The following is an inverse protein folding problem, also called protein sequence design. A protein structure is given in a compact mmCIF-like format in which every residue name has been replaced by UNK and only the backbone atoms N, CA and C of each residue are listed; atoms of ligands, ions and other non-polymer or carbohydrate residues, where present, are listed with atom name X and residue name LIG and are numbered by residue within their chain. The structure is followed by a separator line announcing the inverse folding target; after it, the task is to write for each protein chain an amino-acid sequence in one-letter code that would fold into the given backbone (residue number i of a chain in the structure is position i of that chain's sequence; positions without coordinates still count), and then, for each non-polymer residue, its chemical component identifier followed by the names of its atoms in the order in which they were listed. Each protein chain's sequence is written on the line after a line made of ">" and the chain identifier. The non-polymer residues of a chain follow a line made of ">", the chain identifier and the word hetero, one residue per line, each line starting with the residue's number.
data_IF_658393376831
#
_entry.id   IF_658393376831
#
_cell.length_a   1.000
_cell.length_b   1.000
_cell.length_c   1.000
_cell.angle_alpha   90.00
_cell.angle_beta   90.00
_cell.angle_gamma   90.00
#
_symmetry.space_group_name_H-M   'P 1'
#
loop_
_entity.id
_entity.type
_entity.pdbx_description
1 polymer ?
#
# COMPACT_ATOMS: atom_id res chain seq x y z
N UNK A 1 -13.98 -3.76 -19.93
CA UNK A 1 -13.66 -3.96 -19.21
C UNK A 1 -13.42 -2.54 -18.18
N UNK A 2 -14.16 -2.19 -17.48
CA UNK A 2 -13.41 -0.92 -16.95
C UNK A 2 -13.14 -1.12 -15.67
N UNK A 3 -11.32 -1.02 -15.78
CA UNK A 3 -10.47 -1.01 -15.13
C UNK A 3 -10.35 -0.29 -13.14
N UNK A 4 -10.83 -1.31 -12.78
CA UNK A 4 -11.57 -0.86 -11.33
C UNK A 4 -9.68 -0.22 -10.74
N UNK A 5 -9.82 1.22 -10.67
CA UNK A 5 -7.95 2.37 -10.11
C UNK A 5 -8.21 1.37 -8.74
N UNK A 6 -7.26 0.60 -8.26
CA UNK A 6 -6.99 0.49 -6.89
C UNK A 6 -5.57 -0.67 -7.13
N UNK A 7 -4.76 0.12 -6.03
CA UNK A 7 -3.63 -0.69 -5.52
C UNK A 7 -3.84 -1.63 -5.03
N UNK A 8 -4.43 -2.03 -4.51
CA UNK A 8 -5.04 -3.12 -2.99
C UNK A 8 -5.83 -4.28 -4.09
N UNK A 9 -5.16 -5.59 -3.55
CA UNK A 9 -5.51 -6.93 -3.88
C UNK A 9 -6.86 -7.05 -3.41
N UNK A 10 -7.40 -6.77 -2.04
CA UNK A 10 -8.24 -7.20 -1.56
C UNK A 10 -9.51 -6.46 -2.60
N UNK A 11 -9.45 -5.40 -2.70
CA UNK A 11 -10.67 -4.56 -4.22
C UNK A 11 -10.28 -5.11 -5.14
N UNK A 12 -9.69 -5.13 -5.69
CA UNK A 12 -9.29 -5.96 -6.72
C UNK A 12 -10.01 -7.30 -6.75
N UNK A 13 -10.24 -8.10 -5.92
CA UNK A 13 -11.10 -9.47 -5.66
C UNK A 13 -12.34 -9.22 -5.53
N UNK A 14 -12.75 -7.99 -4.30
CA UNK A 14 -13.98 -7.71 -4.25
C UNK A 14 -14.64 -7.83 -5.31
N UNK A 15 -13.92 -6.61 -5.92
CA UNK A 15 -14.41 -6.18 -7.84
C UNK A 15 -15.04 -7.13 -8.41
N UNK A 16 -13.99 -8.07 -8.78
CA UNK A 16 -14.13 -9.17 -9.66
C UNK A 16 -15.52 -10.06 -9.25
N UNK A 17 -15.79 -10.51 -7.55
CA UNK A 17 -16.75 -10.88 -7.50
C UNK A 17 -17.80 -10.46 -7.59
N UNK A 18 -17.88 -8.90 -7.07
CA UNK A 18 -19.26 -8.39 -7.15
C UNK A 18 -19.58 -8.14 -8.82
N UNK A 19 -18.51 -8.25 -9.57
CA UNK A 19 -19.05 -7.86 -11.44
C UNK A 19 -19.36 -9.41 -11.59
N UNK A 20 -18.76 -10.35 -11.06
CA UNK A 20 -18.32 -11.69 -12.15
C UNK A 20 -20.05 -12.60 -10.97
N UNK A 21 -20.33 -11.84 -10.08
CA UNK A 21 -21.02 -13.09 -9.34
C UNK A 21 -20.83 -14.47 -8.64
N UNK A 22 -19.24 -14.96 -8.86
CA UNK A 22 -18.40 -16.08 -8.42
C UNK A 22 -16.92 -15.76 -7.79
N UNK A 23 -16.73 -16.40 -6.90
CA UNK A 23 -15.28 -16.55 -6.94
C UNK A 23 -14.50 -16.95 -7.87
N UNK A 24 -13.26 -16.06 -7.53
CA UNK A 24 -12.02 -16.73 -8.72
C UNK A 24 -10.88 -18.02 -8.66
N UNK A 25 -11.02 -18.90 -9.50
CA UNK A 25 -10.55 -19.95 -8.63
C UNK A 25 -8.53 -19.51 -8.87
N UNK A 26 -8.05 -19.81 -7.97
CA UNK A 26 -6.83 -19.88 -7.95
C UNK A 26 -6.54 -18.94 -6.79
N UNK A 27 -7.28 -18.16 -6.61
CA UNK A 27 -7.33 -16.67 -5.44
C UNK A 27 -8.08 -17.39 -3.71
N UNK A 28 -6.93 -17.57 -2.74
CA UNK A 28 -7.46 -17.93 -2.03
C UNK A 28 -7.46 -16.51 -0.64
N UNK A 29 -8.49 -16.45 0.37
CA UNK A 29 -8.60 -15.34 1.02
C UNK A 29 -8.59 -15.90 3.01
N UNK A 30 -7.72 -15.54 3.79
CA UNK A 30 -7.62 -15.68 5.08
C UNK A 30 -7.56 -14.69 5.48
N UNK A 31 -8.25 -14.70 6.20
CA UNK A 31 -9.20 -13.74 7.69
C UNK A 31 -8.38 -13.82 8.78
N UNK A 32 -7.76 -12.78 9.70
CA UNK A 32 -7.68 -12.85 10.95
C UNK A 32 -8.20 -11.69 11.73
N UNK A 33 -8.21 -11.88 13.34
CA UNK A 33 -8.39 -10.50 13.80
C UNK A 33 -7.28 -10.30 15.21
N UNK A 34 -6.72 -9.43 15.06
CA UNK A 34 -6.00 -8.96 16.48
C UNK A 34 -6.38 -7.97 16.88
N UNK A 35 -7.08 -7.88 18.09
CA UNK A 35 -7.91 -6.89 18.77
C UNK A 35 -8.64 -6.49 17.41
N UNK A 36 -8.84 -5.25 17.71
CA UNK A 36 -9.52 -4.78 16.73
C UNK A 36 -8.99 -4.56 15.02
N UNK A 37 -8.02 -4.56 14.78
CA UNK A 37 -7.18 -5.22 13.57
C UNK A 37 -7.38 -6.02 13.11
N UNK A 38 -7.92 -6.25 11.68
CA UNK A 38 -8.37 -7.11 10.84
C UNK A 38 -7.58 -7.18 9.66
N UNK A 39 -6.42 -9.00 9.73
CA UNK A 39 -5.55 -9.21 8.51
C UNK A 39 -6.40 -9.76 7.81
N UNK A 40 -6.13 -9.50 6.12
CA UNK A 40 -6.82 -10.29 5.10
C UNK A 40 -5.65 -10.31 4.47
N UNK A 41 -5.33 -11.77 4.32
CA UNK A 41 -4.29 -12.52 3.59
C UNK A 41 -5.06 -12.87 1.75
N UNK A 42 -4.87 -12.26 0.89
CA UNK A 42 -4.86 -12.61 -0.26
C UNK A 42 -3.49 -13.51 -1.28
N UNK A 43 -4.04 -14.59 -1.54
CA UNK A 43 -2.63 -15.49 -2.02
C UNK A 43 -3.48 -15.69 -3.74
N UNK A 44 -3.01 -15.26 -4.37
CA UNK A 44 -2.80 -15.70 -5.79
C UNK A 44 -1.80 -16.89 -6.23
N UNK A 45 -2.63 -17.68 -6.46
CA UNK A 45 -1.71 -19.15 -6.87
C UNK A 45 -1.24 -19.43 -8.03
N UNK A 46 -2.39 -18.55 -9.40
CA UNK A 46 -2.16 -19.24 -10.91
C UNK A 46 -2.12 -17.80 -11.50
N UNK A 47 -0.75 -17.40 -12.94
CA UNK A 47 -0.50 -16.13 -13.67
C UNK A 47 -1.95 -16.03 -14.49
N UNK A 48 -3.10 -17.09 -14.71
CA UNK A 48 -4.52 -16.96 -14.98
C UNK A 48 -5.85 -15.64 -14.04
N UNK A 49 -5.36 -16.38 -12.48
CA UNK A 49 -6.00 -15.66 -11.69
C UNK A 49 -5.15 -14.16 -11.20
N UNK A 50 -4.14 -13.99 -11.41
CA UNK A 50 -3.25 -12.86 -11.30
C UNK A 50 -3.93 -11.44 -12.55
N UNK A 51 -3.79 -11.95 -14.29
CA UNK A 51 -4.44 -11.19 -14.99
C UNK A 51 -5.97 -11.11 -15.48
N UNK A 52 -6.53 -11.87 -14.25
CA UNK A 52 -8.12 -11.89 -14.00
C UNK A 52 -8.08 -10.24 -12.99
N UNK A 53 -6.98 -10.58 -12.31
CA UNK A 53 -7.07 -9.80 -10.86
C UNK A 53 -6.20 -8.06 -11.65
N UNK A 54 -6.06 -7.95 -12.20
CA UNK A 54 -4.24 -7.37 -12.79
C UNK A 54 -3.49 -7.08 -11.34
N UNK A 55 -3.31 -8.41 -11.18
CA UNK A 55 -2.34 -8.28 -9.61
C UNK A 55 -1.57 -9.66 -9.76
N UNK A 56 0.14 -9.14 -9.87
CA UNK A 56 0.97 -10.37 -10.24
C UNK A 56 0.42 -11.88 -9.10
N UNK A 57 1.14 -12.77 -9.14
CA UNK A 57 0.60 -14.17 -8.62
C UNK A 57 1.71 -13.97 -7.76
N UNK A 58 1.27 -14.49 -6.16
CA UNK A 58 2.51 -14.18 -5.03
C UNK A 58 1.02 -13.48 -3.21
N UNK A 59 1.48 -13.38 -2.81
CA UNK A 59 0.69 -12.88 -1.17
C UNK A 59 0.20 -11.86 -1.32
N UNK A 60 -0.56 -11.06 -0.68
CA UNK A 60 -0.87 -9.48 -0.18
C UNK A 60 -1.93 -9.58 0.96
N UNK A 61 -0.95 -8.99 2.05
CA UNK A 61 -1.72 -8.89 3.35
C UNK A 61 -2.39 -7.93 3.46
N UNK A 62 -2.80 -7.44 3.94
CA UNK A 62 -3.99 -6.36 3.87
C UNK A 62 -4.59 -6.35 5.52
N UNK A 63 -3.70 -4.96 5.84
CA UNK A 63 -4.43 -4.88 7.89
C UNK A 63 -4.69 -3.63 7.79
N UNK A 64 -6.24 -4.22 7.87
CA UNK A 64 -7.21 -3.08 8.57
C UNK A 64 -7.20 -2.07 9.36
N UNK A 65 -7.46 -1.07 9.75
CA UNK A 65 -7.66 -0.90 11.31
C UNK A 65 -8.48 0.49 12.05
N UNK A 66 -8.19 0.04 12.77
CA UNK A 66 -9.41 1.30 13.16
C UNK A 66 -9.43 2.92 12.96
N UNK A 67 -10.15 4.06 12.86
CA UNK A 67 -9.32 5.20 13.39
C UNK A 67 -8.39 5.54 14.56
N UNK A 68 -7.55 5.97 14.33
CA UNK A 68 -6.53 5.99 15.22
C UNK A 68 -6.23 7.41 15.68
N UNK A 69 -6.16 7.62 16.99
CA UNK A 69 -5.98 9.17 17.35
C UNK A 69 -4.49 9.73 17.17
N UNK A 70 -4.13 10.34 15.35
CA UNK A 70 -2.64 10.60 15.50
C UNK A 70 -2.19 10.84 17.22
N UNK A 71 -0.61 10.44 17.11
CA UNK A 71 -0.02 10.34 18.31
C UNK A 71 0.11 9.53 19.36
N UNK A 72 -1.17 9.60 19.19
CA UNK A 72 -1.35 7.81 20.41
C UNK A 72 -0.04 7.10 20.27
N UNK A 73 0.58 7.00 21.37
CA UNK A 73 1.74 6.18 21.83
C UNK A 73 1.47 4.73 21.34
N UNK A 74 0.60 4.01 22.10
CA UNK A 74 0.24 2.88 22.45
C UNK A 74 -0.32 2.43 21.31
N UNK A 75 -1.49 3.09 20.83
CA UNK A 75 -1.85 2.13 19.52
C UNK A 75 -0.84 2.49 18.05
N UNK A 76 0.05 3.61 18.41
CA UNK A 76 0.70 3.55 17.02
C UNK A 76 1.87 2.23 17.43
N UNK A 77 1.93 1.77 18.50
CA UNK A 77 3.09 0.68 19.07
C UNK A 77 2.99 -0.22 18.56
N UNK A 78 1.88 -0.84 19.12
CA UNK A 78 0.86 -1.99 18.60
C UNK A 78 0.70 -2.15 17.36
N UNK A 79 0.10 -1.13 15.96
CA UNK A 79 -0.01 -1.39 14.89
C UNK A 79 1.47 -1.65 14.05
N UNK A 80 2.38 -1.17 15.13
CA UNK A 80 4.08 -1.14 14.67
C UNK A 80 4.61 -2.66 14.72
N UNK A 81 3.95 -3.31 15.40
CA UNK A 81 4.46 -4.27 16.14
C UNK A 81 3.81 -5.60 14.71
N UNK A 82 2.14 -5.50 14.97
CA UNK A 82 1.49 -6.28 13.65
C UNK A 82 2.05 -5.73 12.49
N UNK A 83 2.60 -4.84 11.91
CA UNK A 83 3.20 -4.53 10.49
C UNK A 83 4.69 -5.39 10.74
N UNK A 84 5.44 -5.30 11.70
CA UNK A 84 6.60 -6.53 11.88
C UNK A 84 6.84 -7.60 11.80
N UNK A 85 5.62 -8.13 12.37
CA UNK A 85 5.16 -9.64 12.68
C UNK A 85 4.32 -9.92 10.83
N UNK A 86 4.04 -9.13 10.51
CA UNK A 86 3.41 -9.50 9.08
C UNK A 86 4.65 -9.58 8.24
N UNK A 87 5.33 -8.55 8.44
CA UNK A 87 6.65 -8.75 6.88
C UNK A 87 7.71 -9.72 7.33
N UNK A 88 7.47 -10.32 8.57
CA UNK A 88 8.44 -11.30 8.77
C UNK A 88 7.61 -12.80 8.34
N UNK A 89 5.92 -12.85 8.04
CA UNK A 89 5.51 -13.50 7.70
C UNK A 89 6.05 -14.29 6.61
N UNK A 90 6.34 -12.85 5.29
CA UNK A 90 6.93 -13.05 3.73
C UNK A 90 8.43 -13.28 3.48
N UNK A 91 9.21 -12.62 4.53
CA UNK A 91 10.41 -12.90 4.25
C UNK A 91 10.94 -13.63 5.34
N UNK A 92 11.64 -14.52 4.67
CA UNK A 92 13.02 -15.10 6.03
C UNK A 92 14.16 -14.63 5.98
N UNK A 93 14.34 -13.19 6.74
CA UNK A 93 15.74 -12.40 6.53
C UNK A 93 16.80 -12.92 7.81
N UNK A 94 17.82 -13.69 7.59
CA UNK A 94 18.62 -14.55 8.14
C UNK A 94 19.48 -12.72 8.73
N UNK A 95 20.30 -13.16 9.80
CA UNK A 95 20.84 -11.88 10.06
C UNK A 95 21.94 -11.10 9.68
N UNK A 96 22.72 -11.85 8.83
CA UNK A 96 24.00 -11.15 7.85
C UNK A 96 23.26 -10.73 6.97
N UNK A 97 22.28 -10.79 6.52
CA UNK A 97 21.36 -9.94 4.69
C UNK A 97 21.49 -8.35 5.45
N UNK A 98 22.01 -7.89 3.91
CA UNK A 98 21.76 -6.30 3.90
C UNK A 98 20.37 -6.26 3.42
N UNK A 99 19.71 -5.09 3.85
CA UNK A 99 18.50 -4.74 3.64
C UNK A 99 18.68 -3.48 2.69
N UNK A 100 17.55 -2.99 1.77
CA UNK A 100 17.76 -1.54 1.38
C UNK A 100 17.02 -1.43 1.76
N UNK A 101 16.02 -0.62 2.00
CA UNK A 101 14.97 0.63 1.78
C UNK A 101 14.86 1.29 1.34
N UNK A 102 13.60 1.15 0.13
CA UNK A 102 13.27 2.55 -0.61
C UNK A 102 11.86 3.25 -0.54
N UNK A 103 11.79 4.26 -0.09
CA UNK A 103 10.75 5.41 -0.47
C UNK A 103 10.24 6.02 -1.87
N UNK A 104 9.35 5.53 -1.75
CA UNK A 104 9.03 5.80 -3.13
C UNK A 104 7.87 7.13 -3.05
N UNK A 105 7.76 8.11 -4.07
CA UNK A 105 7.42 9.30 -4.02
C UNK A 105 7.52 10.33 -3.87
N UNK A 106 6.80 11.89 -3.56
CA UNK A 106 7.38 12.97 -3.90
C UNK A 106 7.25 13.62 -2.33
N UNK A 107 8.33 14.12 -1.43
CA UNK A 107 8.60 14.78 -0.89
C UNK A 107 7.67 16.29 -0.37
N UNK A 108 7.48 16.74 -1.59
CA UNK A 108 6.65 18.09 -1.94
C UNK A 108 5.26 18.09 -2.32
N UNK A 109 4.58 16.37 -2.07
CA UNK A 109 2.78 16.27 -2.00
C UNK A 109 3.04 15.77 -1.04
N UNK A 110 2.05 16.07 0.36
CA UNK A 110 2.00 15.12 0.90
C UNK A 110 1.36 14.14 1.27
N UNK A 111 0.36 13.63 0.26
CA UNK A 111 -0.23 12.48 0.43
C UNK A 111 0.91 11.32 -0.46
N UNK A 112 1.77 11.76 -1.20
CA UNK A 112 2.48 10.89 -1.83
C UNK A 112 4.10 10.92 -0.99
N UNK A 113 4.58 11.55 0.21
CA UNK A 113 5.77 11.73 0.97
C UNK A 113 6.13 10.33 1.90
N UNK A 114 4.61 9.44 1.65
CA UNK A 114 4.60 8.38 2.76
C UNK A 114 6.23 8.01 2.88
N UNK A 115 6.39 7.02 1.87
CA UNK A 115 7.87 6.77 1.22
C UNK A 115 9.24 7.30 1.80
N UNK A 116 9.06 8.54 1.58
CA UNK A 116 10.44 9.39 2.09
C UNK A 116 10.45 9.54 3.35
N UNK A 117 9.45 10.07 3.85
CA UNK A 117 9.29 10.16 5.64
C UNK A 117 9.43 8.63 6.60
N UNK A 118 8.96 7.49 5.94
CA UNK A 118 9.72 6.46 6.29
C UNK A 118 11.19 5.96 6.17
N UNK A 119 11.81 6.81 4.98
CA UNK A 119 13.08 6.21 4.87
C UNK A 119 13.87 7.06 6.10
N UNK A 120 13.46 8.67 6.33
CA UNK A 120 13.75 9.42 7.52
C UNK A 120 13.74 8.45 8.75
N UNK A 121 12.83 7.88 8.91
CA UNK A 121 12.84 6.80 10.79
C UNK A 121 13.00 5.60 10.34
N UNK A 122 13.42 5.31 9.37
CA UNK A 122 14.24 3.94 9.41
C UNK A 122 15.91 3.73 10.16
N UNK A 123 15.93 3.02 10.78
CA UNK A 123 17.62 2.53 11.52
C UNK A 123 18.48 2.24 10.60
N UNK A 124 19.00 2.99 9.89
CA UNK A 124 20.33 2.43 9.22
C UNK A 124 21.42 2.45 10.10
N UNK A 125 21.97 1.26 9.41
CA UNK A 125 23.23 0.40 10.42
C UNK A 125 24.23 -0.08 9.20
N UNK A 126 24.11 -0.06 8.15
CA UNK A 126 25.21 -0.43 6.82
C UNK A 126 26.67 0.35 7.49
N UNK A 127 26.48 1.58 7.42
CA UNK A 127 27.70 2.32 7.18
C UNK A 127 28.42 2.34 8.97
N UNK A 128 27.40 2.08 9.66
CA UNK A 128 28.16 2.13 11.21
C UNK A 128 28.90 0.74 11.01
N UNK A 129 28.52 -0.50 10.59
CA UNK A 129 29.30 -1.74 10.29
C UNK A 129 30.48 -1.27 9.73
N UNK A 130 30.27 -0.43 8.42
CA UNK A 130 31.50 -0.42 7.92
C UNK A 130 32.56 0.48 8.21
N UNK A 131 32.20 1.44 9.45
CA UNK A 131 33.29 2.58 9.79
C UNK A 131 33.34 2.11 11.22
N UNK A 132 32.82 1.47 11.86
CA UNK A 132 33.00 1.54 13.46
C UNK A 132 32.07 -0.39 13.65
N UNK A 133 33.03 -1.68 13.19
CA UNK A 133 32.98 -2.60 12.96
C UNK A 133 33.10 -3.29 14.60
N UNK A 134 34.07 -2.94 15.24
CA UNK A 134 34.18 -3.21 16.72
C UNK A 134 33.42 -2.63 17.80
N UNK A 135 32.70 -1.70 16.96
CA UNK A 135 32.06 -1.30 18.10
C UNK A 135 30.27 -1.42 17.94
N UNK A 136 29.39 -2.11 17.04
CA UNK A 136 28.45 -2.03 16.66
C UNK A 136 28.44 -3.78 17.03
N UNK A 137 27.45 -4.66 17.60
CA UNK A 137 26.75 -5.90 17.70
C UNK A 137 26.39 -6.57 16.65
N UNK A 138 27.22 -7.81 16.03
CA UNK A 138 27.13 -8.53 14.84
C UNK A 138 25.38 -9.02 15.01
N UNK A 139 24.43 -9.18 16.18
CA UNK A 139 23.21 -9.40 15.89
C UNK A 139 22.20 -7.92 15.11
N UNK A 140 23.23 -6.89 14.97
CA UNK A 140 22.61 -5.76 14.17
C UNK A 140 22.71 -6.20 12.72
N UNK A 141 21.79 -6.10 12.08
CA UNK A 141 21.75 -6.30 10.60
C UNK A 141 21.92 -5.12 9.83
N UNK A 142 22.57 -5.14 8.89
CA UNK A 142 22.91 -4.16 7.83
C UNK A 142 21.73 -4.01 7.08
N UNK A 143 21.16 -2.06 7.12
CA UNK A 143 20.12 -1.68 6.67
C UNK A 143 20.70 -0.42 6.23
N UNK A 144 20.66 0.18 4.71
CA UNK A 144 20.50 1.07 3.80
C UNK A 144 19.24 1.63 3.49
N UNK A 145 18.94 3.02 3.11
CA UNK A 145 17.67 3.39 2.82
C UNK A 145 17.68 4.51 1.67
N UNK A 146 17.06 4.75 1.12
CA UNK A 146 16.90 6.12 -0.13
C UNK A 146 15.59 5.93 -0.34
N UNK A 147 15.47 7.46 -0.48
CA UNK A 147 14.22 8.23 -1.40
C UNK A 147 14.49 9.08 -2.37
N UNK A 148 14.50 8.64 -3.60
CA UNK A 148 15.07 8.89 -4.93
C UNK A 148 14.43 9.70 -5.56
N UNK A 149 13.42 10.43 -4.83
CA UNK A 149 12.35 10.74 -5.51
C UNK A 149 11.51 10.64 -7.13
N UNK A 150 10.97 11.43 -7.70
CA UNK A 150 10.18 11.03 -8.98
C UNK A 150 10.55 12.16 -9.89
N UNK A 151 10.14 10.73 -10.96
CA UNK A 151 10.67 11.42 -12.17
C UNK A 151 10.08 12.76 -12.82
N UNK A 152 9.44 13.42 -12.56
CA UNK A 152 9.13 14.92 -12.79
C UNK A 152 10.13 16.11 -12.31
N UNK A 153 10.80 15.33 -10.92
CA UNK A 153 11.74 16.34 -10.49
C UNK A 153 13.49 15.91 -10.82
N UNK A 154 13.36 14.29 -10.95
CA UNK A 154 14.57 13.70 -10.99
C UNK A 154 15.39 13.78 -12.52
N UNK A 155 14.00 13.90 -13.34
CA UNK A 155 14.63 13.13 -14.88
C UNK A 155 14.50 12.01 -15.19
N UNK A 156 14.79 11.00 -13.94
CA UNK A 156 15.39 9.45 -14.07
C UNK A 156 14.36 9.06 -14.02
N UNK A 157 13.86 7.90 -14.34
CA UNK A 157 12.79 6.38 -14.05
C UNK A 157 13.20 5.77 -12.41
N UNK A 158 12.45 6.00 -11.77
CA UNK A 158 12.59 6.00 -10.49
C UNK A 158 13.23 4.41 -10.25
N UNK A 159 12.76 3.37 -10.84
CA UNK A 159 13.18 1.83 -11.22
C UNK A 159 14.58 2.09 -12.17
N UNK A 160 15.20 2.51 -12.74
CA UNK A 160 16.70 2.78 -13.13
C UNK A 160 17.26 3.33 -12.06
N UNK A 161 16.84 4.08 -11.05
CA UNK A 161 17.77 4.65 -10.03
C UNK A 161 17.91 3.39 -8.90
N UNK A 162 16.89 3.07 -8.80
CA UNK A 162 17.14 2.11 -7.71
C UNK A 162 17.61 0.39 -8.37
N UNK A 163 17.44 0.05 -9.65
CA UNK A 163 18.45 -1.30 -10.51
C UNK A 163 19.60 -0.92 -10.37
N UNK A 164 20.28 0.34 -10.27
CA UNK A 164 21.79 1.28 -10.58
C UNK A 164 22.29 0.67 -9.07
N UNK A 165 21.66 1.36 -7.93
CA UNK A 165 21.80 0.56 -6.51
C UNK A 165 21.76 -0.65 -5.95
N UNK A 166 20.79 -1.33 -6.67
CA UNK A 166 21.03 -2.83 -5.89
C UNK A 166 22.16 -3.67 -6.77
N UNK A 167 22.64 -3.39 -8.45
CA UNK A 167 23.49 -3.64 -8.79
C UNK A 167 25.15 -3.18 -8.04
N UNK A 168 24.86 -2.21 -7.79
CA UNK A 168 25.99 -1.76 -6.80
C UNK A 168 26.54 -2.13 -5.80
N UNK A 169 25.33 -2.36 -4.20
CA UNK A 169 25.33 -2.27 -3.52
C UNK A 169 25.09 -3.82 -3.09
N UNK A 170 24.51 -4.71 -3.60
CA UNK A 170 24.00 -6.03 -3.73
C UNK A 170 23.22 -6.24 -2.91
N UNK A 171 22.10 -5.83 -2.28
CA UNK A 171 21.42 -6.48 -1.18
C UNK A 171 20.77 -7.31 -1.27
N UNK A 172 20.18 -8.04 -0.59
CA UNK A 172 19.29 -9.53 -0.45
C UNK A 172 18.64 -9.20 -0.30
N UNK A 173 17.51 -8.41 0.01
CA UNK A 173 16.06 -7.64 0.59
C UNK A 173 16.18 -6.12 -0.36
N UNK A 174 15.04 -5.96 -0.53
CA UNK A 174 14.68 -4.64 -0.75
C UNK A 174 13.20 -4.44 -0.35
N UNK A 175 12.83 -3.42 0.19
CA UNK A 175 11.42 -3.33 0.88
C UNK A 175 11.21 -1.94 0.49
N UNK A 176 10.09 -1.69 -0.27
CA UNK A 176 9.80 -0.58 -0.79
C UNK A 176 8.52 0.16 -0.50
N UNK A 177 8.48 1.25 0.16
CA UNK A 177 7.20 1.63 0.79
C UNK A 177 6.83 2.51 -0.30
N UNK A 178 5.59 2.86 -0.55
CA UNK A 178 4.63 3.67 -1.28
C UNK A 178 3.35 4.27 -0.85
N UNK A 179 2.58 5.21 -1.44
CA UNK A 179 1.45 5.84 -1.00
C UNK A 179 0.60 5.26 -2.07
N UNK A 180 -0.65 4.84 -1.63
CA UNK A 180 -1.50 4.16 -2.72
C UNK A 180 -2.97 4.48 -3.45
N UNK A 181 -3.42 4.38 -4.18
CA UNK A 181 -4.59 4.58 -4.26
C UNK A 181 -5.66 3.93 -4.04
N UNK A 182 -6.62 3.99 -3.24
CA UNK A 182 -8.00 3.10 -2.73
C UNK A 182 -8.95 3.48 -3.87
N UNK A 183 -9.89 1.98 -4.18
CA UNK A 183 -11.27 2.33 -4.40
C UNK A 183 -12.32 2.84 -3.33
N UNK A 184 -12.17 2.21 -2.36
CA UNK A 184 -12.65 2.45 -1.04
C UNK A 184 -12.16 3.96 -0.29
N UNK A 185 -13.56 4.87 -0.12
CA UNK A 185 -13.06 6.40 0.86
C UNK A 185 -12.41 5.65 2.24
N UNK A 186 -13.36 4.52 3.02
CA UNK A 186 -12.84 3.69 4.29
C UNK A 186 -11.87 3.28 4.12
N UNK A 187 -11.02 3.26 3.38
CA UNK A 187 -9.46 2.63 3.20
C UNK A 187 -8.74 3.55 3.25
N UNK A 188 -9.28 5.09 3.00
CA UNK A 188 -7.94 5.90 3.00
C UNK A 188 -7.62 6.17 4.32
N UNK A 189 -5.93 6.05 4.61
CA UNK A 189 -5.36 6.34 5.96
C UNK A 189 -5.74 5.13 6.79
N UNK A 190 -6.42 4.18 6.71
CA UNK A 190 -6.77 3.04 7.49
C UNK A 190 -6.70 1.82 7.00
N UNK A 191 -5.99 1.39 6.32
CA UNK A 191 -5.39 0.27 5.45
C UNK A 191 -4.02 0.59 5.31
N UNK A 192 -2.58 -1.05 5.57
CA UNK A 192 -1.70 -0.98 5.52
C UNK A 192 -1.65 -2.42 4.25
N UNK A 193 -0.96 -2.82 3.27
CA UNK A 193 -1.15 -3.54 2.11
C UNK A 193 0.41 -4.00 2.55
N UNK A 194 0.74 -5.37 2.79
CA UNK A 194 2.18 -5.45 2.60
C UNK A 194 2.31 -6.75 1.58
N UNK A 195 3.04 -6.59 0.77
CA UNK A 195 3.05 -8.19 -0.92
C UNK A 195 4.69 -8.50 -0.95
N UNK A 196 4.77 -9.56 -1.23
CA UNK A 196 5.91 -10.23 -1.84
C UNK A 196 6.24 -10.10 -3.59
N UNK A 197 5.44 -9.24 -4.50
CA UNK A 197 4.94 -9.73 -5.45
C UNK A 197 5.59 -8.25 -6.08
N UNK A 198 6.48 -7.12 -5.66
CA UNK A 198 7.08 -5.44 -5.83
C UNK A 198 5.64 -4.68 -5.82
N UNK A 199 5.90 -4.05 -6.36
CA UNK A 199 5.14 -2.74 -6.91
C UNK A 199 5.41 -2.06 -8.15
N UNK A 200 4.36 -1.31 -8.45
CA UNK A 200 4.32 -0.72 -9.90
C UNK A 200 3.70 0.98 -9.52
N UNK A 201 5.27 1.48 -9.18
CA UNK A 201 4.91 3.00 -8.53
C UNK A 201 3.88 4.04 -9.79
N UNK A 202 2.77 4.42 -8.75
CA UNK A 202 2.01 5.43 -9.64
C UNK A 202 0.73 4.47 -10.13
N UNK A 203 0.27 3.37 -10.33
CA UNK A 203 -0.35 2.52 -11.23
C UNK A 203 -1.69 2.69 -10.47
N UNK A 204 -2.04 2.94 -9.41
CA UNK A 204 -3.11 3.39 -8.95
C UNK A 204 -3.73 5.04 -9.48
N UNK A 205 -2.91 5.27 -9.74
CA UNK A 205 -3.17 7.00 -10.45
C UNK A 205 -3.12 7.19 -11.92
N UNK A 206 -2.86 6.19 -12.81
CA UNK A 206 -2.83 5.93 -13.90
C UNK A 206 -1.62 5.70 -14.58
N UNK A 207 -0.27 6.13 -13.86
CA UNK A 207 0.87 6.28 -14.14
C UNK A 207 1.54 5.02 -14.53
N UNK A 208 1.53 4.17 -15.64
CA UNK A 208 2.80 3.19 -15.94
C UNK A 208 3.63 3.60 -16.07
N UNK A 209 4.81 2.92 -14.92
CA UNK A 209 6.67 3.36 -14.61
C UNK A 209 6.85 1.51 -14.72
N UNK A 210 7.87 1.80 -14.42
CA UNK A 210 9.09 0.46 -14.47
C UNK A 210 8.41 -0.12 -13.39
N UNK A 211 8.11 -1.78 -13.23
CA UNK A 211 8.05 -2.43 -12.02
C UNK A 211 8.98 -2.58 -11.74
N UNK A 212 8.75 -2.38 -9.83
CA UNK A 212 9.94 -2.91 -9.08
C UNK A 212 9.37 -4.22 -8.16
N UNK A 213 10.05 -4.63 -8.75
CA UNK A 213 9.68 -6.65 -8.16
C UNK A 213 11.58 -7.76 -8.60
N UNK A 214 11.04 -8.73 -7.78
CA UNK A 214 11.99 -9.89 -8.03
C UNK A 214 12.43 -10.18 -9.65
N UNK A 215 11.44 -9.93 -10.30
CA UNK A 215 11.97 -9.76 -12.01
C UNK A 215 12.77 -9.02 -12.66
N UNK A 216 12.26 -8.00 -12.22
CA UNK A 216 13.65 -6.60 -12.52
C UNK A 216 14.85 -6.62 -11.73
N UNK A 217 14.70 -6.98 -10.53
CA UNK A 217 16.09 -6.24 -9.74
C UNK A 217 16.90 -7.86 -9.79
N UNK A 218 16.33 -8.97 -9.95
CA UNK A 218 16.93 -10.14 -9.46
C UNK A 218 16.92 -10.39 -8.02
N UNK A 219 16.47 -10.16 -7.41
CA UNK A 219 16.42 -10.05 -6.07
C UNK A 219 14.86 -9.79 -5.33
N UNK A 220 14.64 -10.44 -4.04
CA UNK A 220 13.17 -10.52 -3.16
C UNK A 220 12.84 -8.86 -3.13
N UNK A 221 11.51 -8.23 -3.43
CA UNK A 221 10.87 -7.06 -3.03
C UNK A 221 10.14 -7.73 -2.54
N UNK A 222 9.96 -7.13 -1.36
CA UNK A 222 9.18 -6.52 -0.39
C UNK A 222 8.14 -5.11 -0.55
N UNK A 223 7.22 -5.60 -0.63
CA UNK A 223 6.14 -3.84 -1.18
C UNK A 223 5.47 -3.87 0.59
N UNK A 224 5.45 -1.99 0.81
CA UNK A 224 4.92 -2.09 1.80
C UNK A 224 3.71 -0.77 1.17
N UNK A 225 2.46 -0.60 1.60
CA UNK A 225 1.35 0.62 0.83
C UNK A 225 0.67 0.70 1.70
N UNK A 226 0.45 2.16 1.73
CA UNK A 226 -0.85 2.84 2.85
C UNK A 226 -1.74 3.62 1.36
N UNK A 227 -3.32 3.42 1.02
CA UNK A 227 -3.94 4.31 0.14
C UNK A 227 -4.18 5.21 1.28
N UNK A 228 -3.49 6.47 0.27
CA UNK A 228 -3.81 8.20 0.97
C UNK A 228 -4.46 8.67 0.30
N UNK A 229 -4.92 8.27 -0.88
CA UNK A 229 -6.39 8.94 -1.77
C UNK A 229 -6.88 8.23 -2.47
N UNK A 230 -7.88 9.04 -2.96
CA UNK A 230 -8.90 8.01 -3.50
C UNK A 230 -9.65 8.62 -5.09
N UNK A 231 -9.60 8.38 -6.25
CA UNK A 231 -10.25 9.33 -7.20
C UNK A 231 -11.99 9.80 -6.81
N UNK A 232 -11.92 11.15 -7.23
CA UNK A 232 -13.07 11.90 -6.87
C UNK A 232 -14.19 10.98 -8.00
N UNK A 233 -14.16 10.31 -8.90
CA UNK A 233 -15.27 9.80 -9.71
C UNK A 233 -15.43 8.84 -8.95
N UNK A 234 -14.64 7.69 -8.15
CA UNK A 234 -15.33 6.56 -7.52
C UNK A 234 -15.96 7.35 -6.22
N UNK A 235 -16.00 8.55 -5.64
CA UNK A 235 -16.97 8.94 -4.47
C UNK A 235 -17.82 9.35 -4.97
N UNK A 236 -18.09 10.10 -6.29
CA UNK A 236 -19.37 10.49 -7.05
C UNK A 236 -19.59 9.55 -7.28
N UNK A 237 -19.50 8.17 -7.59
CA UNK A 237 -19.88 6.90 -8.24
C UNK A 237 -20.63 6.12 -6.66
N UNK A 238 -20.02 5.77 -5.93
CA UNK A 238 -20.56 5.32 -4.68
C UNK A 238 -21.49 5.80 -4.20
N UNK A 239 -21.75 7.40 -3.74
CA UNK A 239 -22.10 8.23 -3.35
C UNK A 239 -23.59 8.48 -4.14
N UNK A 240 -23.75 7.91 -5.54
CA UNK A 240 -24.74 8.02 -6.18
C UNK A 240 -25.66 6.69 -6.32
N UNK A 241 -24.34 5.52 -5.95
CA UNK A 241 -24.92 4.06 -5.55
C UNK A 241 -25.70 4.32 -4.23
N UNK A 242 -25.43 4.23 -3.12
CA UNK A 242 -26.05 4.65 -2.16
C UNK A 242 -26.92 4.94 -1.92
N UNK A 243 -27.49 6.74 -3.05
CA UNK A 243 -28.49 7.09 -2.90
C UNK A 243 -29.58 6.37 -3.93
N UNK A 244 -29.18 5.39 -4.86
CA UNK A 244 -29.69 4.91 -5.53
C UNK A 244 -30.86 3.31 -4.74
N UNK A 245 -29.55 2.97 -3.63
CA UNK A 245 -30.02 1.72 -3.06
C UNK A 245 -31.62 2.77 -1.84
N UNK A 246 -31.09 3.78 -1.10
CA UNK A 246 -31.95 4.32 -0.13
C UNK A 246 -33.08 4.62 -0.78
N UNK A 247 -33.02 5.37 -2.21
CA UNK A 247 -34.23 5.14 -3.13
C UNK A 247 -35.22 4.19 -3.05
N UNK A 248 -34.56 3.08 -3.71
CA UNK A 248 -34.76 1.40 -3.80
C UNK A 248 -35.45 1.11 -2.17
N UNK A 249 -35.33 1.17 -1.67
CA UNK A 249 -35.42 0.32 0.06
C UNK A 249 -36.68 1.23 0.47
N UNK A 250 -37.18 2.54 0.17
CA UNK A 250 -37.97 3.86 0.53
C UNK A 250 -39.02 3.69 -0.68
N UNK A 251 -38.60 3.07 -2.22
CA UNK A 251 -40.03 2.99 -2.88
C UNK A 251 -40.61 1.35 -3.24
N UNK A 252 -41.00 1.02 -1.73
CA UNK A 252 -41.81 0.01 -1.52
C UNK A 252 -43.70 0.21 -2.14
N UNK A 253 -43.80 1.39 -2.15
CA UNK A 253 -45.26 1.68 -2.51
C UNK A 253 -45.49 1.63 -4.25
N UNK A 254 -44.42 1.70 -5.47
CA UNK A 254 -44.23 1.95 -6.44
C UNK A 254 -43.22 1.05 -7.54
N UNK A 255 -44.04 -0.03 -7.80
CA UNK A 255 -43.28 -0.85 -8.84
C UNK A 255 -42.64 -0.22 -9.92
N UNK A 256 -43.48 0.53 -10.60
CA UNK A 256 -42.85 1.19 -12.00
C UNK A 256 -41.47 2.42 -11.66
N UNK A 257 -41.90 3.18 -10.52
CA UNK A 257 -40.65 3.84 -9.59
C UNK A 257 -39.10 2.84 -9.15
N UNK A 258 -39.83 1.72 -8.85
CA UNK A 258 -38.75 1.14 -7.92
C UNK A 258 -38.24 -0.15 -9.63
N UNK A 259 -38.72 -0.40 -10.83
CA UNK A 259 -38.45 -0.78 -11.81
C UNK A 259 -37.29 0.02 -12.44
N UNK A 260 -37.51 1.43 -12.53
CA UNK A 260 -36.59 2.38 -13.21
C UNK A 260 -35.49 2.42 -12.28
N UNK A 261 -35.21 2.62 -11.44
CA UNK A 261 -34.17 2.60 -10.26
C UNK A 261 -33.48 1.49 -10.19
N UNK A 262 -33.88 0.51 -10.82
CA UNK A 262 -33.13 -1.27 -10.62
C UNK A 262 -32.55 -1.24 -12.28
N UNK A 263 -33.03 -0.45 -13.19
CA UNK A 263 -33.12 -0.60 -14.55
C UNK A 263 -31.35 0.66 -15.03
N UNK A 264 -31.03 1.08 -14.09
CA UNK A 264 -29.90 1.90 -14.11
C UNK A 264 -28.74 1.15 -14.32
N UNK A 265 -28.33 1.14 -15.36
CA UNK A 265 -26.81 0.80 -15.46
C UNK A 265 -25.77 1.16 -14.95
N UNK A 266 -24.90 0.78 -14.01
CA UNK A 266 -23.87 1.23 -13.51
C UNK A 266 -22.47 1.28 -14.31
N UNK A 267 -22.45 0.59 -15.25
CA UNK A 267 -21.79 1.15 -16.32
C UNK A 267 -21.77 2.56 -17.00
N UNK A 268 -22.54 2.73 -17.21
CA UNK A 268 -23.48 4.14 -17.87
C UNK A 268 -23.46 5.19 -16.85
N UNK A 269 -23.65 4.46 -16.06
CA UNK A 269 -23.42 5.86 -14.76
C UNK A 269 -22.19 6.28 -14.53
N UNK A 270 -20.87 4.95 -14.38
CA UNK A 270 -19.97 5.61 -13.94
C UNK A 270 -18.65 6.21 -15.40
N UNK A 271 -18.91 6.02 -16.23
CA UNK A 271 -18.63 6.12 -17.81
C UNK A 271 -19.05 8.12 -17.74
N UNK A 272 -20.08 7.98 -17.40
CA UNK A 272 -21.02 10.09 -17.33
C UNK A 272 -20.29 10.10 -16.31
N UNK A 273 -20.52 9.91 -15.56
CA UNK A 273 -19.91 10.77 -14.03
C UNK A 273 -18.13 10.98 -14.18
N UNK A 274 -17.58 10.21 -14.85
CA UNK A 274 -16.08 10.36 -15.41
C UNK A 274 -16.36 11.12 -16.49
N UNK A 275 -17.08 11.56 -17.42
CA UNK A 275 -16.94 12.06 -18.55
C UNK A 275 -17.47 13.83 -18.19
N UNK A 276 -18.31 13.40 -16.98
CA UNK A 276 -18.55 15.15 -16.58
C UNK A 276 -17.24 15.72 -15.81
N UNK A 277 -16.46 14.85 -14.85
CA UNK A 277 -15.57 14.91 -14.36
C UNK A 277 -14.73 15.11 -15.03
N UNK A 278 -13.53 14.76 -15.67
CA UNK A 278 -12.93 14.47 -16.47
C UNK A 278 -12.19 15.86 -17.31
N UNK A 279 -13.16 16.52 -17.98
CA UNK A 279 -12.78 17.61 -18.95
C UNK A 279 -12.93 18.92 -18.03
N UNK A 280 -13.52 19.01 -16.84
CA UNK A 280 -13.64 20.02 -15.82
C UNK A 280 -12.43 20.32 -14.81
N UNK A 281 -11.97 18.95 -14.36
CA UNK A 281 -10.83 18.72 -13.44
C UNK A 281 -10.22 17.92 -13.54
N UNK A 282 -9.92 17.23 -14.81
CA UNK A 282 -8.68 15.89 -14.72
C UNK A 282 -8.92 14.89 -13.84
N UNK A 283 -7.47 14.05 -13.90
CA UNK A 283 -7.59 13.26 -12.66
C UNK A 283 -7.59 13.61 -11.33
N UNK A 284 -8.69 13.81 -10.88
CA UNK A 284 -9.21 14.49 -9.63
C UNK A 284 -8.78 13.68 -8.91
N UNK A 285 -7.83 13.52 -7.50
CA UNK A 285 -7.62 12.62 -6.39
C UNK A 285 -7.79 13.37 -5.17
N UNK A 286 -8.45 12.73 -4.16
CA UNK A 286 -9.04 13.35 -2.92
C UNK A 286 -8.07 12.67 -1.82
N UNK A 287 -7.77 13.53 -0.65
CA UNK A 287 -7.26 12.88 0.69
C UNK A 287 -7.87 13.97 1.84
N UNK A 288 -8.11 13.04 2.86
CA UNK A 288 -8.24 13.63 4.19
C UNK A 288 -7.71 15.37 4.28
N UNK A 289 -8.87 15.94 5.12
CA UNK A 289 -8.14 17.37 5.37
C UNK A 289 -6.65 16.98 6.42
N UNK A 290 -6.91 16.20 7.46
CA UNK A 290 -5.87 15.96 8.44
C UNK A 290 -4.61 15.34 8.42
N UNK A 291 -4.30 14.99 6.58
CA UNK A 291 -3.39 14.40 5.71
C UNK A 291 -1.98 14.70 6.65
N UNK A 292 -1.33 15.38 6.54
CA UNK A 292 -0.34 15.97 7.00
C UNK A 292 0.21 14.91 8.56
N UNK A 293 -0.65 14.90 8.98
CA UNK A 293 -0.67 14.64 10.72
C UNK A 293 -0.71 13.19 10.83
N UNK A 294 -1.69 12.47 9.32
CA UNK A 294 -1.86 11.01 9.83
C UNK A 294 -0.54 10.78 8.98
N UNK A 295 0.00 11.19 7.50
CA UNK A 295 1.15 10.77 7.31
C UNK A 295 1.94 10.72 7.57
N UNK A 296 2.34 11.70 9.06
CA UNK A 296 3.33 11.87 9.93
C UNK A 296 3.33 10.28 10.80
N UNK A 297 2.10 10.41 11.47
CA UNK A 297 1.90 8.69 12.16
C UNK A 297 1.82 7.49 11.73
N UNK A 298 1.34 7.44 10.13
CA UNK A 298 1.57 6.34 9.62
C UNK A 298 3.10 6.08 9.04
N UNK A 299 3.86 7.24 8.64
CA UNK A 299 5.73 6.81 8.47
C UNK A 299 6.47 6.86 9.93
N UNK A 300 5.87 6.70 10.92
CA UNK A 300 6.08 6.14 12.17
C UNK A 300 5.88 4.83 12.43
N UNK A 301 4.62 4.37 12.45
CA UNK A 301 4.31 3.09 12.35
C UNK A 301 4.74 2.01 11.34
N UNK A 302 4.68 2.56 10.38
CA UNK A 302 5.75 1.59 8.88
C UNK A 302 7.32 1.61 9.23
N UNK A 303 7.89 2.60 9.78
CA UNK A 303 9.16 2.10 10.25
C UNK A 303 9.67 1.79 10.80
N UNK A 304 8.98 1.70 11.90
CA UNK A 304 8.91 1.04 13.48
C UNK A 304 9.02 -0.57 13.18
N UNK A 305 7.85 -0.68 11.98
CA UNK A 305 7.53 -2.12 11.67
C UNK A 305 8.54 -2.45 11.13
N UNK A 306 9.20 -1.76 10.30
CA UNK A 306 10.30 -2.03 9.24
C UNK A 306 11.45 -2.55 9.87
N UNK A 307 11.68 -1.59 11.51
CA UNK A 307 12.68 -2.00 12.16
C UNK A 307 12.61 -2.97 12.83
N UNK A 308 11.33 -3.54 13.12
CA UNK A 308 10.92 -4.37 14.07
C UNK A 308 11.08 -5.44 13.08
N UNK A 309 11.24 -5.51 11.93
CA UNK A 309 10.83 -6.74 10.83
C UNK A 309 13.02 -7.41 10.72
N UNK A 310 13.20 -5.86 10.61
CA UNK A 310 14.62 -6.36 9.70
C UNK A 310 16.08 -6.59 11.18
N UNK A 311 15.10 -6.33 12.26
CA UNK A 311 16.50 -6.12 13.51
C UNK A 311 15.79 -7.07 14.81
N UNK A 312 15.58 -8.88 14.02
CA UNK A 312 14.75 -9.43 14.91
C UNK A 312 15.34 -9.64 16.55
N UNK A 313 16.80 -9.43 16.34
CA UNK A 313 17.15 -8.95 17.83
C UNK A 313 17.24 -7.94 18.86
N UNK A 314 16.56 -6.77 18.25
CA UNK A 314 15.88 -5.49 19.10
C UNK A 314 14.53 -5.67 19.43
N UNK A 315 14.71 -5.14 20.64
CA UNK A 315 13.13 -4.48 21.24
C UNK A 315 12.74 -3.16 20.47
N UNK A 316 11.25 -2.79 20.97
CA UNK A 316 11.27 -1.56 20.17
C UNK A 316 11.59 -0.37 20.97
N UNK A 317 11.94 -0.43 22.67
CA UNK A 317 12.76 0.02 23.25
C UNK A 317 13.88 0.60 22.80
N UNK A 318 14.83 -0.68 22.52
CA UNK A 318 16.10 -0.54 21.88
C UNK A 318 16.58 0.40 20.83
N UNK A 319 15.59 -0.06 19.43
CA UNK A 319 15.51 0.31 18.30
C UNK A 319 14.99 1.82 18.61
N UNK A 320 14.56 2.81 19.44
CA UNK A 320 13.83 3.64 19.94
C UNK A 320 14.88 4.68 20.56
N UNK A 321 15.97 4.14 21.29
CA UNK A 321 17.32 4.49 22.04
C UNK A 321 18.53 4.46 20.65
N UNK A 322 18.15 3.87 19.79
CA UNK A 322 18.85 3.80 18.94
C UNK A 322 19.19 4.72 17.97
N UNK A 323 17.89 5.43 17.61
CA UNK A 323 17.13 6.09 16.85
C UNK A 323 17.24 8.14 17.64
N UNK A 324 17.39 7.85 18.83
CA UNK A 324 17.20 9.21 19.66
C UNK A 324 19.35 9.48 19.92
#
# INVERSE_FOLDING_TARGET
>A
MISVRTDLAIEAKQAYTEENKRELDGVKVDEEMEGEIKITTVTIESDEAGRELGKPKGHYITIDFPEFTPYDGESMDDLSLIVGKVMKRLVDISEEKLVLVVGLGNWNVTPDSLGPKVVERTMITRHLKQVMPDAIDDSVRPVCAIAPGVLGITGIETGEVIKALVEKIKPDLVICVDALGSRRLERVNRTIQIGDTGISPGAGVGNHRMQINEQSLGIKVLAVGVPTVVDAATIANDTMDLLLDDLISKAQNGKEFYNMLKSVDRNEKNMLIREILNPSFGDLMVTPKDVDTIIESLSKIIANGINIAVQPNMNMEEINKFMN
#
